data_IF_464188857299
#
_entry.id   IF_464188857299
#
_cell.length_a   1.000
_cell.length_b   1.000
_cell.length_c   1.000
_cell.angle_alpha   90.00
_cell.angle_beta   90.00
_cell.angle_gamma   90.00
#
_symmetry.space_group_name_H-M   'P 1'
#
loop_
_entity.id
_entity.type
_entity.pdbx_description
1 polymer ?
#
# COMPACT_ATOMS: atom_id res chain seq x y z
N UNK A 1 3.21 16.14 -28.30
CA UNK A 1 1.78 15.90 -27.45
C UNK A 1 0.97 17.03 -26.93
N UNK A 2 -0.38 16.53 -27.16
CA UNK A 2 -1.25 18.03 -26.82
C UNK A 2 -1.98 17.69 -25.99
N UNK A 3 -2.14 18.97 -25.05
CA UNK A 3 -2.78 18.93 -23.07
C UNK A 3 -3.61 17.85 -23.63
N UNK A 4 -4.45 17.65 -24.41
CA UNK A 4 -5.94 16.43 -24.52
C UNK A 4 -5.66 15.46 -24.64
N UNK A 5 -4.38 14.71 -24.55
CA UNK A 5 -3.66 13.02 -24.80
C UNK A 5 -2.92 13.13 -23.43
N UNK A 6 -2.67 14.16 -22.62
CA UNK A 6 -2.12 13.50 -21.55
C UNK A 6 -3.34 13.78 -20.12
N UNK A 7 -4.63 14.78 -20.48
CA UNK A 7 -5.39 14.51 -19.64
C UNK A 7 -6.31 13.04 -19.66
N UNK A 8 -6.51 12.44 -20.91
CA UNK A 8 -6.99 11.12 -21.28
C UNK A 8 -5.92 10.14 -21.10
N UNK A 9 -4.61 10.24 -21.27
CA UNK A 9 -4.05 9.24 -20.47
C UNK A 9 -4.16 9.59 -18.93
N UNK A 10 -3.95 10.30 -18.31
CA UNK A 10 -4.05 10.44 -17.04
C UNK A 10 -5.43 9.68 -16.20
N UNK A 11 -6.43 9.95 -16.76
CA UNK A 11 -7.54 9.45 -16.15
C UNK A 11 -7.72 7.84 -16.33
N UNK A 12 -7.39 7.34 -17.84
CA UNK A 12 -7.46 5.75 -18.26
C UNK A 12 -5.99 5.40 -16.95
N UNK A 13 -5.07 5.62 -16.83
CA UNK A 13 -4.19 5.93 -15.73
C UNK A 13 -5.07 5.61 -13.76
N UNK A 14 -6.19 6.62 -13.82
CA UNK A 14 -6.70 6.58 -12.19
C UNK A 14 -8.03 5.54 -12.51
N UNK A 15 -8.43 5.03 -14.02
CA UNK A 15 -9.17 4.23 -14.05
C UNK A 15 -8.84 3.15 -13.63
N UNK A 16 -7.46 2.80 -14.15
CA UNK A 16 -6.80 1.64 -13.90
C UNK A 16 -6.22 0.68 -12.53
N UNK A 17 -5.58 2.25 -11.80
CA UNK A 17 -5.18 2.37 -10.18
C UNK A 17 -7.07 2.07 -9.53
N UNK A 18 -7.84 2.47 -9.87
CA UNK A 18 -8.86 2.26 -8.92
C UNK A 18 -9.43 0.77 -9.34
N UNK A 19 -9.29 0.13 -10.13
CA UNK A 19 -9.41 -1.45 -10.32
C UNK A 19 -8.12 -2.42 -9.47
N UNK A 20 -7.18 -1.86 -9.34
CA UNK A 20 -6.26 -2.51 -8.42
C UNK A 20 -6.50 -2.27 -7.04
N UNK A 21 -6.63 -0.99 -6.41
CA UNK A 21 -6.99 -0.67 -5.09
C UNK A 21 -8.22 -1.72 -5.27
N UNK A 22 -9.40 -2.16 -5.94
CA UNK A 22 -10.09 -2.93 -5.38
C UNK A 22 -9.98 -3.99 -5.47
N UNK A 23 -9.05 -4.72 -6.38
CA UNK A 23 -8.67 -6.19 -6.22
C UNK A 23 -7.45 -5.97 -4.89
N UNK A 24 -6.86 -5.47 -4.29
CA UNK A 24 -5.97 -5.25 -3.35
C UNK A 24 -7.18 -5.38 -2.11
N UNK A 25 -8.32 -4.56 -2.20
CA UNK A 25 -9.37 -4.89 -0.74
C UNK A 25 -9.77 -6.06 -0.87
N UNK A 26 -10.09 -6.53 -2.05
CA UNK A 26 -10.47 -7.87 -2.45
C UNK A 26 -9.52 -9.22 -1.78
N UNK A 27 -8.39 -8.95 -1.90
CA UNK A 27 -7.47 -9.96 -1.56
C UNK A 27 -7.34 -9.64 -0.51
N UNK A 28 -7.43 -8.67 0.32
CA UNK A 28 -7.35 -8.16 2.09
C UNK A 28 -7.89 -8.94 2.58
N UNK A 29 -9.57 -8.88 2.29
CA UNK A 29 -10.44 -9.47 2.63
C UNK A 29 -10.70 -11.01 2.89
N UNK A 30 -10.05 -11.44 1.66
CA UNK A 30 -10.10 -12.93 1.21
C UNK A 30 -8.64 -13.66 2.03
N UNK A 31 -7.54 -13.01 2.51
CA UNK A 31 -6.58 -13.46 3.04
C UNK A 31 -6.09 -12.90 4.26
N UNK A 32 -6.44 -11.71 4.58
CA UNK A 32 -6.05 -11.03 5.97
C UNK A 32 -6.53 -11.74 6.86
N UNK A 33 -6.30 -11.88 7.87
CA UNK A 33 -6.53 -12.83 8.94
C UNK A 33 -7.09 -12.31 10.23
N UNK A 34 -6.24 -10.72 10.11
CA UNK A 34 -6.33 -10.09 11.17
C UNK A 34 -7.96 -9.18 11.30
N UNK A 35 -8.39 -9.57 12.52
CA UNK A 35 -10.15 -9.38 13.03
C UNK A 35 -10.53 -8.11 12.74
N UNK A 36 -9.75 -7.32 13.19
CA UNK A 36 -10.44 -5.46 13.03
C UNK A 36 -10.19 -5.28 11.53
N UNK A 37 -9.01 -5.15 11.20
CA UNK A 37 -8.26 -4.25 10.14
C UNK A 37 -7.48 -5.05 9.04
N UNK A 38 -8.24 -5.24 7.71
CA UNK A 38 -7.69 -5.63 6.62
C UNK A 38 -7.13 -5.10 5.31
N UNK A 39 -6.13 -5.06 5.29
CA UNK A 39 -5.46 -4.15 4.33
C UNK A 39 -4.64 -4.64 3.39
N UNK A 40 -4.99 -4.39 2.16
CA UNK A 40 -4.04 -5.22 0.87
C UNK A 40 -3.74 -3.95 0.83
N UNK A 41 -2.45 -4.85 -0.56
CA UNK A 41 -1.70 -3.82 -1.77
C UNK A 41 -1.23 -4.66 -2.59
N UNK A 42 -1.20 -4.13 -4.07
CA UNK A 42 -0.54 -4.50 -5.06
C UNK A 42 0.52 -3.63 -6.36
N UNK A 43 1.69 -4.26 -6.20
CA UNK A 43 2.87 -3.44 -6.71
C UNK A 43 2.75 -4.30 -8.00
N UNK A 44 2.83 -3.16 -9.22
CA UNK A 44 3.08 -3.27 -10.35
C UNK A 44 3.66 -2.67 -10.82
N UNK A 45 4.05 -3.22 -12.15
CA UNK A 45 4.76 -2.34 -13.10
C UNK A 45 4.57 -0.94 -13.20
N UNK A 46 5.56 0.14 -13.64
CA UNK A 46 5.59 1.53 -14.32
C UNK A 46 3.67 2.02 -15.19
N UNK A 47 3.92 0.60 -16.07
CA UNK A 47 2.74 1.01 -16.80
C UNK A 47 1.48 0.10 -16.70
N UNK A 48 1.47 -0.58 -15.43
CA UNK A 48 0.48 -1.57 -14.93
C UNK A 48 0.27 -2.37 -15.45
N UNK A 49 1.12 -3.18 -16.77
CA UNK A 49 1.37 -4.65 -17.40
C UNK A 49 1.17 -5.44 -16.92
N UNK A 50 2.16 -5.25 -15.60
CA UNK A 50 2.13 -6.70 -14.62
C UNK A 50 2.11 -6.34 -13.60
N UNK A 51 1.60 -7.04 -12.40
CA UNK A 51 1.33 -7.11 -11.01
C UNK A 51 2.86 -8.03 -10.79
N UNK A 52 3.98 -7.48 -10.11
CA UNK A 52 5.64 -7.55 -9.53
C UNK A 52 4.99 -8.32 -8.18
N UNK A 53 4.97 -7.61 -7.37
CA UNK A 53 4.39 -8.29 -5.62
C UNK A 53 2.69 -7.79 -5.40
N UNK A 54 1.98 -8.57 -4.30
CA UNK A 54 1.28 -8.40 -3.25
C UNK A 54 1.37 -8.81 -2.08
N UNK A 55 0.69 -8.38 -1.20
CA UNK A 55 0.69 -8.19 0.30
C UNK A 55 -0.64 -7.97 0.94
N UNK A 56 -1.17 -8.44 1.76
CA UNK A 56 -1.70 -8.34 2.95
C UNK A 56 -1.29 -8.02 4.30
N UNK A 57 -1.76 -7.32 5.35
CA UNK A 57 -1.22 -7.32 6.56
C UNK A 57 -1.92 -8.56 7.51
N UNK A 58 -0.78 -9.17 7.99
CA UNK A 58 -0.91 -10.49 8.65
C UNK A 58 0.60 -10.65 9.77
N UNK A 59 0.79 -12.26 10.39
CA UNK A 59 1.44 -12.33 10.91
C UNK A 59 3.06 -13.11 10.29
N UNK A 60 4.13 -12.38 10.56
CA UNK A 60 5.15 -13.33 9.69
C UNK A 60 4.62 -14.91 9.66
N UNK A 61 5.19 -15.12 8.13
CA UNK A 61 5.06 -16.84 7.66
C UNK A 61 5.68 -17.58 8.68
N UNK A 62 4.51 -18.66 8.87
CA UNK A 62 4.96 -20.13 9.67
C UNK A 62 4.99 -19.42 11.52
N UNK A 63 4.54 -18.44 12.10
CA UNK A 63 3.94 -18.33 13.04
C UNK A 63 2.64 -18.29 13.39
N UNK A 64 2.65 -19.00 14.36
CA UNK A 64 1.66 -19.74 14.92
C UNK A 64 0.08 -18.52 15.09
N UNK A 65 -1.09 -18.13 14.24
CA UNK A 65 -1.74 -17.21 13.82
C UNK A 65 -3.01 -17.94 14.66
N UNK A 66 -3.25 -18.64 15.41
CA UNK A 66 -4.30 -19.09 16.44
C UNK A 66 -4.28 -18.80 17.93
N UNK A 67 -2.94 -17.60 18.12
CA UNK A 67 -2.77 -17.55 19.26
C UNK A 67 -3.79 -15.81 19.44
N UNK A 68 -4.97 -16.10 20.17
CA UNK A 68 -5.62 -14.37 19.79
C UNK A 68 -5.21 -13.36 20.59
N UNK A 69 -4.32 -13.49 21.55
CA UNK A 69 -3.22 -12.25 22.35
C UNK A 69 -2.47 -11.66 21.00
N UNK A 70 -2.75 -12.39 19.94
CA UNK A 70 -1.30 -11.75 18.97
C UNK A 70 -2.15 -11.08 18.03
N UNK A 71 -3.52 -11.38 17.83
CA UNK A 71 -4.29 -9.99 16.96
C UNK A 71 -5.10 -8.80 18.26
N UNK A 72 -4.57 -8.98 19.44
CA UNK A 72 -5.42 -8.04 20.45
C UNK A 72 -4.41 -7.22 21.39
N UNK A 73 -4.96 -5.77 20.60
CA UNK A 73 -4.04 -4.43 20.63
C UNK A 73 -3.71 -4.35 21.89
N UNK A 74 -2.55 -3.87 22.79
CA UNK A 74 -1.74 -3.19 22.12
C UNK A 74 -0.88 -4.12 21.56
N UNK A 75 -0.46 -5.65 21.72
CA UNK A 75 0.25 -6.70 21.29
C UNK A 75 0.86 -6.74 20.27
N UNK A 76 -0.76 -6.79 19.41
CA UNK A 76 -0.78 -7.07 17.87
C UNK A 76 0.53 -6.44 17.07
N UNK A 77 0.62 -4.62 17.49
CA UNK A 77 1.63 -3.66 16.91
C UNK A 77 2.70 -4.41 16.79
N UNK A 78 3.62 -5.31 17.81
CA UNK A 78 4.58 -6.00 17.93
C UNK A 78 5.18 -7.26 16.78
N UNK A 79 3.41 -7.81 16.44
CA UNK A 79 3.73 -8.67 15.52
C UNK A 79 3.22 -9.03 13.98
N UNK A 80 2.42 -7.63 14.15
CA UNK A 80 1.75 -7.56 12.64
C UNK A 80 2.68 -6.90 11.66
N UNK A 81 2.86 -7.62 10.67
CA UNK A 81 3.53 -7.00 9.40
C UNK A 81 2.23 -6.17 8.40
N UNK A 82 2.68 -5.07 8.04
CA UNK A 82 1.83 -4.46 7.34
C UNK A 82 1.91 -4.71 6.19
N UNK A 83 0.90 -4.87 5.00
CA UNK A 83 0.66 -5.17 3.54
C UNK A 83 1.67 -4.57 2.72
N UNK A 84 2.43 -3.55 2.75
CA UNK A 84 3.25 -2.70 1.91
C UNK A 84 4.67 -3.65 2.66
N UNK A 85 4.73 -3.51 3.85
CA UNK A 85 6.34 -4.31 3.96
C UNK A 85 6.17 -5.88 3.81
N UNK A 86 5.02 -6.79 3.81
CA UNK A 86 5.01 -8.07 3.39
C UNK A 86 5.21 -8.42 1.69
N UNK A 87 4.52 -7.28 0.73
CA UNK A 87 4.39 -6.80 -0.52
C UNK A 87 5.92 -6.63 -0.65
N UNK A 88 6.38 -6.01 -0.44
CA UNK A 88 7.93 -5.75 -0.61
C UNK A 88 8.87 -7.07 0.14
N UNK A 89 8.58 -7.35 1.23
CA UNK A 89 9.05 -8.65 1.47
C UNK A 89 9.35 -9.79 0.15
N UNK A 90 7.94 -10.23 -0.52
CA UNK A 90 7.72 -10.89 -0.73
C UNK A 90 8.23 -10.88 -2.68
N UNK A 91 8.32 -9.70 -2.74
CA UNK A 91 9.55 -9.17 -4.21
C UNK A 91 10.92 -9.75 -3.79
N UNK A 92 11.35 -9.11 -2.67
CA UNK A 92 12.84 -9.78 -2.07
C UNK A 92 12.56 -10.98 -2.39
N UNK A 93 12.08 -11.98 -1.62
CA UNK A 93 11.84 -13.50 -1.13
C UNK A 93 12.03 -14.28 -2.96
N UNK A 94 11.96 -13.81 -3.60
CA UNK A 94 11.56 -14.16 -5.56
C UNK A 94 12.68 -13.12 -6.25
N UNK A 95 13.16 -12.34 -6.19
CA UNK A 95 14.30 -11.77 -6.56
C UNK A 95 13.51 -10.82 -7.69
N UNK A 96 12.65 -10.00 -7.38
CA UNK A 96 11.91 -9.35 -8.32
C UNK A 96 11.71 -8.07 -8.35
N UNK A 97 12.37 -7.63 -9.12
CA UNK A 97 12.68 -5.98 -8.61
C UNK A 97 11.79 -5.34 -8.63
N UNK A 98 11.63 -4.11 -8.01
CA UNK A 98 10.79 -2.78 -7.55
C UNK A 98 10.94 -1.61 -7.88
N UNK A 99 12.34 -1.31 -8.32
CA UNK A 99 12.94 0.09 -9.06
C UNK A 99 11.63 0.29 -9.75
N UNK A 100 11.56 2.24 -9.84
CA UNK A 100 9.94 2.51 -10.83
C UNK A 100 8.91 1.85 -10.84
N UNK A 101 8.35 1.11 -9.82
CA UNK A 101 7.16 0.53 -9.42
C UNK A 101 6.22 1.50 -8.76
N UNK A 102 4.93 1.20 -8.95
CA UNK A 102 3.68 1.90 -8.68
C UNK A 102 3.06 1.24 -8.17
N UNK A 103 2.31 1.40 -6.61
CA UNK A 103 1.67 0.87 -5.63
C UNK A 103 0.19 1.37 -5.54
N UNK A 104 -0.40 0.37 -5.25
CA UNK A 104 -2.22 0.41 -5.18
C UNK A 104 -2.41 -0.05 -3.81
N UNK A 105 -2.62 0.53 -2.62
CA UNK A 105 -2.65 0.01 -1.35
C UNK A 105 -3.81 0.54 -1.01
N UNK A 106 -5.04 -0.13 -0.15
CA UNK A 106 -6.10 0.38 1.16
C UNK A 106 -6.16 1.08 1.77
N UNK A 107 -4.92 1.28 2.28
CA UNK A 107 -4.93 2.49 3.43
C UNK A 107 -3.93 3.00 2.80
N UNK A 108 -3.91 4.30 3.17
CA UNK A 108 -2.80 5.69 3.61
C UNK A 108 -1.26 5.03 4.62
N UNK A 109 -0.06 5.12 3.68
CA UNK A 109 1.03 4.09 4.33
C UNK A 109 1.27 4.87 5.48
N UNK A 110 1.65 4.06 6.94
CA UNK A 110 2.25 4.65 7.60
C UNK A 110 3.75 4.94 7.87
N UNK A 111 4.31 5.85 8.54
CA UNK A 111 5.69 6.64 7.83
C UNK A 111 6.93 5.24 7.81
N UNK A 112 6.61 3.92 8.88
CA UNK A 112 7.60 2.89 8.33
C UNK A 112 7.46 2.60 7.04
N UNK A 113 6.29 2.21 6.99
CA UNK A 113 6.34 1.49 5.52
C UNK A 113 6.45 2.64 4.15
N UNK A 114 6.29 3.73 4.20
CA UNK A 114 6.79 4.72 3.79
C UNK A 114 8.26 4.56 3.22
N UNK A 115 9.10 4.70 4.47
CA UNK A 115 10.60 4.48 4.22
C UNK A 115 11.14 3.44 3.14
N UNK A 116 10.22 1.96 3.61
CA UNK A 116 10.61 0.92 3.04
C UNK A 116 10.60 1.24 1.47
N UNK A 117 8.96 1.43 1.01
CA UNK A 117 8.69 1.44 -0.42
C UNK A 117 9.29 2.82 -0.42
N UNK A 118 9.91 3.72 -0.21
CA UNK A 118 11.17 5.02 -1.06
C UNK A 118 12.53 3.96 -1.05
N UNK A 119 12.86 3.22 -0.01
CA UNK A 119 13.85 2.51 -0.71
C UNK A 119 13.84 0.99 -1.57
N UNK A 120 12.35 0.63 -1.57
CA UNK A 120 12.19 -0.73 -2.77
C UNK A 120 12.11 0.63 -3.95
N UNK A 121 12.14 1.60 -4.01
CA UNK A 121 12.22 2.40 -5.29
C UNK A 121 10.41 2.65 -5.89
N UNK A 122 9.73 2.66 -5.45
CA UNK A 122 8.49 2.73 -5.84
C UNK A 122 7.99 4.41 -5.60
N UNK A 123 7.85 4.38 -6.80
CA UNK A 123 7.62 6.21 -7.52
C UNK A 123 5.92 6.51 -7.81
N UNK A 124 5.27 6.20 -7.39
CA UNK A 124 3.91 6.72 -7.64
C UNK A 124 2.72 5.41 -6.55
N UNK A 125 2.30 6.25 -5.70
CA UNK A 125 1.18 5.42 -4.74
C UNK A 125 -0.37 5.92 -4.85
N UNK A 126 -0.90 5.01 -5.34
CA UNK A 126 -2.64 5.23 -5.32
C UNK A 126 -3.15 4.96 -4.40
N UNK A 127 -3.87 5.89 -3.36
CA UNK A 127 -4.14 5.31 -2.24
C UNK A 127 -5.91 5.70 -1.51
N UNK A 128 -6.54 5.99 -0.72
CA UNK A 128 -7.39 6.14 -0.32
C UNK A 128 -6.76 8.09 0.87
N UNK A 129 -6.98 8.67 0.76
CA UNK A 129 -6.54 10.03 1.45
C UNK A 129 -6.87 9.31 2.93
N UNK A 130 -5.72 9.85 3.93
CA UNK A 130 -5.72 9.42 5.50
C UNK A 130 -6.63 10.75 5.77
N UNK A 131 -7.06 10.52 7.30
CA UNK A 131 -7.36 11.41 8.32
C UNK A 131 -6.18 12.30 8.95
N UNK A 132 -6.09 13.41 8.41
CA UNK A 132 -5.03 13.56 9.04
C UNK A 132 -4.99 14.63 10.13
N UNK A 133 -6.18 14.62 10.75
CA UNK A 133 -6.85 15.32 12.17
C UNK A 133 -6.88 14.28 13.29
N UNK A 134 -6.46 12.75 12.68
CA UNK A 134 -6.79 12.02 13.24
C UNK A 134 -5.68 12.25 14.81
N UNK A 135 -6.09 11.91 15.92
CA UNK A 135 -5.12 12.24 17.17
C UNK A 135 -4.32 10.79 17.16
N UNK A 136 -4.55 9.85 16.55
CA UNK A 136 -3.74 8.51 17.01
C UNK A 136 -2.63 8.82 15.53
N UNK A 137 -2.84 9.11 14.57
CA UNK A 137 -2.45 8.54 13.13
C UNK A 137 -2.70 9.53 12.33
N UNK A 138 -2.80 10.85 12.66
CA UNK A 138 -2.45 11.79 11.82
C UNK A 138 -1.03 12.60 11.56
N UNK A 139 -0.30 12.64 12.41
CA UNK A 139 0.95 12.96 12.78
C UNK A 139 1.79 12.39 12.15
N UNK A 140 1.90 10.50 11.99
CA UNK A 140 2.38 9.97 11.41
C UNK A 140 2.06 9.80 9.66
N UNK A 141 0.93 9.93 9.96
CA UNK A 141 0.83 10.11 8.21
C UNK A 141 0.93 11.51 7.27
N UNK A 142 1.08 12.74 8.56
CA UNK A 142 1.84 13.61 7.97
C UNK A 142 3.20 13.75 7.55
N UNK A 143 3.59 13.10 8.45
CA UNK A 143 5.51 12.52 8.40
C UNK A 143 5.48 12.18 6.71
N UNK A 144 4.49 10.86 6.58
CA UNK A 144 4.55 10.06 5.85
C UNK A 144 4.15 10.84 4.05
N UNK A 145 3.44 11.71 4.30
CA UNK A 145 3.22 12.48 3.07
C UNK A 145 4.56 13.57 3.32
N UNK A 146 5.22 14.11 4.25
CA UNK A 146 6.06 15.13 4.20
C UNK A 146 7.63 14.06 3.27
N UNK A 147 7.76 12.96 3.76
CA UNK A 147 9.11 12.04 3.05
C UNK A 147 8.48 11.57 1.54
N UNK A 148 7.21 11.44 1.52
CA UNK A 148 7.17 11.03 -0.24
C UNK A 148 7.18 12.43 -0.92
N UNK A 149 6.77 13.16 -0.36
CA UNK A 149 6.51 14.69 -1.47
C UNK A 149 8.49 15.52 -1.62
N UNK A 150 9.35 15.12 -0.32
CA UNK A 150 10.47 15.48 -0.09
C UNK A 150 11.32 14.52 -1.25
N UNK A 151 11.22 13.16 -1.78
CA UNK A 151 11.60 12.32 -2.67
C UNK A 151 11.21 11.92 -3.88
N UNK A 152 10.16 12.96 -4.42
CA UNK A 152 9.32 13.38 -5.30
C UNK A 152 8.23 11.89 -5.59
N UNK A 153 7.96 11.27 -5.01
CA UNK A 153 7.26 10.62 -5.06
C UNK A 153 5.71 10.59 -4.79
N UNK A 154 5.14 10.34 -5.91
CA UNK A 154 3.52 10.90 -6.38
C UNK A 154 2.55 10.05 -5.62
N UNK A 155 1.64 11.14 -4.75
CA UNK A 155 0.58 10.50 -3.95
C UNK A 155 -0.36 10.32 -4.54
N UNK A 156 -1.30 9.58 -5.06
CA UNK A 156 -2.51 9.96 -5.44
C UNK A 156 -4.06 9.60 -4.77
N UNK A 157 -4.55 10.65 -4.32
CA UNK A 157 -5.77 10.44 -3.22
C UNK A 157 -6.67 9.71 -4.94
N UNK A 158 -7.24 8.60 -3.95
CA UNK A 158 -8.27 7.94 -4.53
C UNK A 158 -9.65 8.28 -3.52
N UNK A 159 -11.07 8.50 -4.28
CA UNK A 159 -11.91 9.09 -3.60
C UNK A 159 -12.88 7.27 -3.28
N UNK A 160 -13.60 7.25 -2.09
CA UNK A 160 -13.88 6.41 -1.79
C UNK A 160 -14.72 6.03 -2.64
N UNK A 161 -15.65 6.18 -3.52
CA UNK A 161 -17.23 6.03 -4.23
C UNK A 161 -17.08 5.66 -5.44
N UNK A 162 -15.86 4.85 -5.89
CA UNK A 162 -16.47 4.00 -6.80
C UNK A 162 -15.67 2.34 -6.98
#
# INVERSE_FOLDING_TARGET
>A
MSHLDEKDRREKELVKARKYVKLAKFKADLFSKDPHTKVGCIILSHDFSRILSTGTNGLPRHMNDDIAERWERPTKYSYISHAEANSIANAARTGTPLDGSVIAVTKFPCSTCSKLMIQAGIRKVYTIAPDFDSEKWGEDARISAEMFAEVGVEVIHLTGDD
#
